data_IF_310825375328
#
_entry.id   IF_310825375328
#
_cell.length_a   1.000
_cell.length_b   1.000
_cell.length_c   1.000
_cell.angle_alpha   90.00
_cell.angle_beta   90.00
_cell.angle_gamma   90.00
#
_symmetry.space_group_name_H-M   'P 1'
#
loop_
_entity.id
_entity.type
_entity.pdbx_description
1 polymer ?
#
# COMPACT_ATOMS: atom_id res chain seq x y z
N UNK A 1 24.57 -35.57 -46.14
CA UNK A 1 23.49 -34.50 -46.49
C UNK A 1 22.60 -34.58 -45.33
N UNK A 2 22.38 -34.51 -44.15
CA UNK A 2 22.91 -32.84 -43.49
C UNK A 2 20.84 -32.51 -42.61
N UNK A 3 20.71 -32.61 -41.75
CA UNK A 3 19.86 -31.97 -40.79
C UNK A 3 18.59 -32.07 -41.11
N UNK A 4 16.98 -31.78 -40.23
CA UNK A 4 17.41 -31.16 -39.17
C UNK A 4 16.21 -31.83 -38.24
N UNK A 5 16.15 -32.08 -36.73
CA UNK A 5 15.31 -32.43 -36.24
C UNK A 5 15.18 -30.82 -35.08
N UNK A 6 13.92 -30.49 -35.29
CA UNK A 6 13.74 -29.43 -34.74
C UNK A 6 12.94 -29.56 -33.88
N UNK A 7 13.17 -29.64 -32.26
CA UNK A 7 12.83 -29.52 -31.14
C UNK A 7 12.32 -27.92 -31.04
N UNK A 8 11.33 -27.50 -30.71
CA UNK A 8 10.04 -26.45 -30.68
C UNK A 8 10.49 -26.62 -29.18
N UNK A 9 10.86 -25.97 -28.18
CA UNK A 9 10.96 -25.07 -27.16
C UNK A 9 10.04 -24.42 -26.79
N UNK A 10 8.70 -24.31 -26.63
CA UNK A 10 7.57 -23.48 -25.99
C UNK A 10 8.07 -22.98 -24.53
N UNK A 11 8.89 -22.03 -24.70
CA UNK A 11 8.82 -20.99 -23.54
C UNK A 11 8.18 -20.92 -22.85
N UNK A 12 6.98 -20.86 -21.84
CA UNK A 12 5.78 -20.63 -21.68
C UNK A 12 6.55 -19.17 -20.64
N UNK A 13 6.59 -17.61 -21.04
CA UNK A 13 6.69 -16.42 -20.12
C UNK A 13 5.58 -16.85 -19.21
N UNK A 14 5.53 -17.51 -17.78
CA UNK A 14 5.25 -17.22 -16.57
C UNK A 14 5.06 -15.53 -16.11
N UNK A 15 4.99 -14.42 -16.66
CA UNK A 15 4.32 -13.36 -16.27
C UNK A 15 3.36 -12.79 -14.68
N UNK A 16 4.11 -13.49 -14.09
CA UNK A 16 2.92 -13.28 -12.33
C UNK A 16 3.34 -11.89 -12.53
N UNK A 17 2.20 -11.27 -13.04
CA UNK A 17 2.09 -9.55 -12.86
C UNK A 17 0.34 -10.04 -11.79
N UNK A 18 1.08 -9.72 -10.37
CA UNK A 18 0.49 -9.11 -9.62
C UNK A 18 0.16 -7.25 -10.28
N UNK A 19 -0.57 -7.42 -10.64
CA UNK A 19 -1.40 -5.93 -10.56
C UNK A 19 -1.91 -5.70 -9.06
N UNK A 20 -1.26 -4.96 -8.69
CA UNK A 20 -2.16 -4.65 -7.43
C UNK A 20 -3.34 -4.20 -7.28
N UNK A 21 -4.88 -4.87 -7.56
CA UNK A 21 -6.20 -4.29 -8.04
C UNK A 21 -6.37 -3.08 -6.80
N UNK A 22 -6.01 -2.04 -7.56
CA UNK A 22 -6.37 -0.51 -6.69
C UNK A 22 -7.43 -0.97 -5.29
N UNK A 23 -6.84 -0.62 -4.32
CA UNK A 23 -7.48 -1.34 -3.07
C UNK A 23 -8.45 -0.12 -2.61
N UNK A 24 -9.75 -0.37 -2.19
CA UNK A 24 -10.53 0.64 -1.52
C UNK A 24 -9.52 1.48 -0.68
N UNK A 25 -9.43 2.70 -0.40
CA UNK A 25 -8.85 3.62 0.20
C UNK A 25 -8.92 3.27 1.70
N UNK A 26 -7.84 3.22 2.41
CA UNK A 26 -8.16 3.16 3.92
C UNK A 26 -8.00 4.48 4.76
N UNK A 27 -8.10 5.34 4.02
CA UNK A 27 -7.80 6.43 4.70
C UNK A 27 -8.85 7.90 4.17
N UNK A 28 -9.88 8.30 4.00
CA UNK A 28 -10.51 9.11 3.61
C UNK A 28 -10.61 10.09 4.66
N UNK A 29 -10.00 12.11 4.33
CA UNK A 29 -10.15 13.18 5.00
C UNK A 29 -10.99 13.87 4.29
N UNK A 30 -12.08 14.72 4.77
CA UNK A 30 -12.63 15.63 3.86
C UNK A 30 -12.63 17.34 4.63
N UNK A 31 -12.20 17.88 4.31
CA UNK A 31 -11.37 19.46 4.15
C UNK A 31 -12.89 20.06 4.19
N UNK A 32 -12.67 21.57 4.92
CA UNK A 32 -13.66 22.64 5.06
C UNK A 32 -14.64 22.74 4.00
N UNK A 33 -13.68 22.81 2.85
CA UNK A 33 -13.69 23.25 1.25
C UNK A 33 -14.58 22.51 0.36
N UNK A 34 -14.84 20.79 1.53
CA UNK A 34 -15.59 19.56 1.05
C UNK A 34 -14.61 19.09 -0.34
N UNK A 35 -13.34 19.47 0.11
CA UNK A 35 -12.59 18.74 -1.22
C UNK A 35 -12.06 17.22 0.17
N UNK A 36 -12.23 16.33 -0.54
CA UNK A 36 -11.47 15.26 0.28
C UNK A 36 -10.43 14.78 -0.70
N UNK A 37 -9.79 13.90 0.45
CA UNK A 37 -8.07 13.73 -0.03
C UNK A 37 -8.20 12.12 0.93
N UNK A 38 -8.21 11.27 -0.20
CA UNK A 38 -8.02 9.29 -0.63
C UNK A 38 -6.72 9.10 0.00
N UNK A 39 -6.14 7.69 0.72
CA UNK A 39 -5.12 7.15 0.65
C UNK A 39 -5.18 6.06 0.24
N UNK A 40 -4.67 5.24 -0.60
CA UNK A 40 -4.61 3.90 -1.05
C UNK A 40 -3.41 3.03 -0.67
N UNK A 41 -3.49 1.97 -0.55
CA UNK A 41 -2.17 1.38 -0.82
C UNK A 41 -2.21 0.57 -2.27
N UNK A 42 -0.92 0.83 -2.78
CA UNK A 42 -0.38 0.69 -4.51
C UNK A 42 0.60 -0.66 -3.87
N UNK A 43 1.53 -1.26 -2.84
CA UNK A 43 1.55 -2.18 -2.81
C UNK A 43 1.71 -2.47 -1.47
N UNK A 44 1.46 -3.86 -0.96
CA UNK A 44 1.74 -4.84 0.01
C UNK A 44 2.57 -5.96 -0.32
N UNK A 45 3.78 -5.80 0.33
CA UNK A 45 4.62 -7.16 0.79
C UNK A 45 4.97 -7.85 2.14
N UNK A 46 4.97 -8.56 2.06
CA UNK A 46 6.13 -9.28 4.02
C UNK A 46 7.40 -8.00 3.67
N UNK A 47 7.69 -7.70 4.99
CA UNK A 47 9.15 -6.66 5.35
C UNK A 47 9.97 -7.41 5.00
N UNK A 48 11.15 -7.61 4.48
CA UNK A 48 12.65 -8.29 4.54
C UNK A 48 13.54 -7.88 5.60
N UNK A 49 13.08 -6.44 6.58
CA UNK A 49 13.36 -6.14 7.21
C UNK A 49 12.43 -6.71 8.84
N UNK A 50 13.59 -7.61 9.76
CA UNK A 50 13.13 -8.15 10.49
C UNK A 50 12.27 -7.27 11.43
N UNK A 51 12.44 -6.11 11.54
CA UNK A 51 11.87 -5.07 12.51
C UNK A 51 10.34 -4.97 12.18
N UNK A 52 9.79 -5.32 10.68
CA UNK A 52 8.64 -4.73 10.45
C UNK A 52 8.13 -6.02 9.62
N UNK A 53 6.53 -5.78 9.90
CA UNK A 53 5.93 -7.06 9.10
C UNK A 53 5.73 -6.79 7.44
N UNK A 54 5.50 -5.42 7.39
CA UNK A 54 5.29 -4.98 5.43
C UNK A 54 5.59 -3.71 5.72
N UNK A 55 6.72 -4.12 4.42
CA UNK A 55 6.48 -3.08 3.25
C UNK A 55 5.31 -2.76 2.34
N UNK A 56 5.08 -1.45 2.25
CA UNK A 56 3.39 -0.76 1.71
C UNK A 56 3.99 0.44 1.02
N UNK A 57 3.12 0.63 -0.23
CA UNK A 57 3.17 1.67 -1.16
C UNK A 57 2.16 2.58 -0.92
N UNK A 58 2.00 3.61 -1.01
CA UNK A 58 0.90 4.27 -0.75
C UNK A 58 0.62 5.77 -1.85
N UNK A 59 -0.21 5.67 -2.21
CA UNK A 59 -0.68 6.80 -3.18
C UNK A 59 -1.75 7.95 -2.44
N UNK A 60 -1.68 8.99 -2.73
CA UNK A 60 -2.93 10.39 -2.45
C UNK A 60 -3.39 10.55 -3.57
N UNK A 61 -4.93 10.61 -3.33
CA UNK A 61 -5.95 11.24 -4.37
C UNK A 61 -6.74 12.25 -4.20
N UNK A 62 -6.38 13.38 -4.41
CA UNK A 62 -7.58 14.90 -4.28
C UNK A 62 -8.58 14.91 -5.40
N UNK A 63 -10.05 14.93 -3.99
CA UNK A 63 -11.02 15.16 -5.20
C UNK A 63 -11.66 16.28 -4.61
N UNK A 64 -12.16 16.94 -5.83
CA UNK A 64 -12.68 18.41 -5.59
C UNK A 64 -14.34 17.64 -4.92
N UNK A 65 -15.04 19.10 -4.44
CA UNK A 65 -16.35 18.59 -3.70
C UNK A 65 -17.45 17.90 -4.42
N UNK A 66 -17.36 17.82 -5.81
CA UNK A 66 -17.96 16.84 -6.98
C UNK A 66 -17.91 15.62 -6.65
N UNK A 67 -16.53 14.95 -6.11
CA UNK A 67 -16.51 14.07 -6.45
C UNK A 67 -15.11 13.22 -7.14
N UNK A 68 -14.90 14.36 -7.87
CA UNK A 68 -14.03 14.68 -9.39
C UNK A 68 -12.44 14.12 -8.83
N UNK A 69 -11.72 13.57 -8.79
CA UNK A 69 -9.93 13.52 -8.52
C UNK A 69 -9.67 14.36 -9.69
N UNK A 70 -8.73 15.72 -8.83
CA UNK A 70 -8.22 16.71 -9.17
C UNK A 70 -7.00 16.61 -9.49
N UNK A 71 -6.49 16.11 -8.49
CA UNK A 71 -5.14 15.27 -8.34
C UNK A 71 -4.84 14.65 -7.88
N UNK A 72 -3.58 13.63 -8.35
CA UNK A 72 -3.47 11.93 -8.34
C UNK A 72 -2.08 12.16 -8.03
N UNK A 73 -1.44 11.51 -6.72
CA UNK A 73 0.15 11.25 -6.68
C UNK A 73 0.21 10.13 -6.81
N UNK A 74 0.81 10.01 -8.16
CA UNK A 74 1.54 8.96 -8.79
C UNK A 74 2.64 8.20 -8.27
N UNK A 75 2.92 8.98 -7.38
CA UNK A 75 4.48 8.80 -6.51
C UNK A 75 3.97 7.10 -5.57
N UNK A 76 4.81 6.05 -5.34
CA UNK A 76 4.61 5.26 -4.39
C UNK A 76 5.41 5.61 -3.01
N UNK A 77 4.60 6.27 -2.37
CA UNK A 77 5.27 6.89 -0.53
C UNK A 77 5.20 5.30 -0.21
N UNK A 78 6.84 4.92 0.22
CA UNK A 78 7.32 3.62 1.10
C UNK A 78 6.76 4.08 2.46
N UNK A 79 6.66 2.75 3.30
CA UNK A 79 6.19 3.00 4.20
C UNK A 79 6.50 1.44 4.95
N UNK A 80 6.70 1.33 6.38
CA UNK A 80 6.85 -0.32 6.75
C UNK A 80 6.22 0.13 8.23
N UNK A 81 5.50 -0.61 8.26
CA UNK A 81 4.25 -1.42 9.06
C UNK A 81 4.99 -2.59 10.21
N UNK A 82 4.79 -2.24 11.82
CA UNK A 82 5.28 -3.39 12.61
C UNK A 82 4.08 -3.44 13.52
N UNK A 83 3.46 -4.34 13.03
CA UNK A 83 2.34 -4.81 14.43
C UNK A 83 2.22 -5.29 15.09
N UNK A 84 3.52 -5.82 15.83
CA UNK A 84 3.74 -5.98 17.26
C UNK A 84 4.05 -4.87 18.14
N UNK A 85 4.00 -4.75 19.41
CA UNK A 85 4.17 -3.19 20.35
C UNK A 85 5.75 -3.83 19.91
N UNK A 86 6.36 -1.94 20.29
CA UNK A 86 5.64 -1.12 19.86
C UNK A 86 5.25 -0.82 18.40
N UNK A 87 3.69 -0.47 18.65
CA UNK A 87 2.97 -0.60 17.15
C UNK A 87 3.81 0.52 16.02
N UNK A 88 4.23 0.58 15.20
CA UNK A 88 5.27 1.39 14.24
C UNK A 88 4.30 1.12 12.95
N UNK A 89 4.63 2.71 12.68
CA UNK A 89 4.38 3.15 11.29
C UNK A 89 5.99 3.64 10.76
N UNK A 90 6.43 3.30 9.77
CA UNK A 90 7.91 4.48 9.46
C UNK A 90 7.61 4.72 8.19
N UNK A 91 7.45 6.12 7.96
CA UNK A 91 7.45 6.88 6.16
C UNK A 91 9.08 7.68 6.26
N UNK A 92 9.23 6.80 5.16
CA UNK A 92 11.03 6.96 4.72
C UNK A 92 11.93 6.78 5.70
N UNK A 93 12.66 7.84 6.19
CA UNK A 93 13.60 7.63 7.30
C UNK A 93 13.15 7.83 8.39
N UNK A 94 11.75 8.26 8.85
CA UNK A 94 11.09 8.69 10.10
C UNK A 94 10.29 7.49 10.66
N UNK A 95 10.18 7.36 11.75
CA UNK A 95 10.12 6.20 12.74
C UNK A 95 8.65 7.04 13.69
N UNK A 96 7.25 6.63 13.34
CA UNK A 96 6.28 7.05 14.56
C UNK A 96 5.60 5.84 15.37
N UNK A 97 5.95 5.79 16.72
CA UNK A 97 5.25 4.93 17.14
C UNK A 97 3.75 5.29 17.79
N UNK A 98 2.53 4.18 17.30
CA UNK A 98 1.89 4.82 17.36
C UNK A 98 0.61 4.39 19.05
N UNK A 99 0.46 5.56 19.65
CA UNK A 99 -0.12 5.42 21.24
C UNK A 99 -1.29 4.44 20.93
N UNK A 100 -1.39 3.68 22.15
CA UNK A 100 -2.41 2.55 22.44
C UNK A 100 -4.10 2.97 22.21
N UNK A 101 -4.58 4.21 21.71
CA UNK A 101 -5.86 4.82 21.61
C UNK A 101 -6.17 5.93 21.55
N UNK A 102 -5.30 6.67 20.17
CA UNK A 102 -5.75 7.82 19.48
C UNK A 102 -7.41 8.44 19.28
N UNK A 103 -7.37 9.12 19.48
CA UNK A 103 -9.13 9.43 19.49
C UNK A 103 -9.40 9.68 18.29
N UNK A 104 -7.83 10.67 18.05
CA UNK A 104 -8.01 11.70 16.68
C UNK A 104 -7.66 10.52 15.43
N UNK A 105 -8.42 10.13 14.67
CA UNK A 105 -8.14 9.76 13.28
C UNK A 105 -6.77 10.32 12.16
N UNK A 106 -5.81 9.65 12.38
CA UNK A 106 -4.35 9.54 12.19
C UNK A 106 -4.20 8.61 10.83
N UNK A 107 -3.88 9.12 9.68
CA UNK A 107 -3.69 7.87 8.79
C UNK A 107 -2.82 6.79 9.18
N UNK A 108 -1.86 6.57 9.75
CA UNK A 108 -1.24 5.72 9.92
C UNK A 108 -1.86 4.86 10.99
N UNK A 109 -2.77 5.35 11.84
CA UNK A 109 -3.30 4.44 12.74
C UNK A 109 -4.45 4.06 11.64
N UNK A 110 -4.79 3.96 10.95
CA UNK A 110 -5.90 3.41 10.02
C UNK A 110 -5.27 2.63 8.91
N UNK A 111 -3.83 2.91 8.91
CA UNK A 111 -2.63 1.85 8.04
C UNK A 111 -2.92 0.86 8.58
N UNK A 112 -1.92 1.17 9.96
CA UNK A 112 -1.86 0.21 10.86
C UNK A 112 -3.34 -1.18 11.15
N UNK A 113 -4.47 -0.62 11.83
CA UNK A 113 -5.05 -1.25 11.67
C UNK A 113 -6.21 -2.05 10.83
N UNK A 114 -5.47 -1.39 9.00
CA UNK A 114 -6.16 -1.74 8.18
C UNK A 114 -5.34 -3.32 7.55
N UNK A 115 -3.75 -3.26 8.44
CA UNK A 115 -2.80 -4.16 7.98
C UNK A 115 -3.25 -5.50 9.03
N UNK A 116 -2.82 -4.76 10.40
CA UNK A 116 -2.52 -5.43 11.67
C UNK A 116 -3.74 -6.60 12.18
N UNK A 117 -5.19 -5.76 12.16
CA UNK A 117 -6.35 -6.39 12.69
C UNK A 117 -7.36 -6.97 11.16
N UNK A 118 -6.57 -7.05 10.47
CA UNK A 118 -7.25 -7.91 9.46
C UNK A 118 -7.03 -9.78 10.01
N UNK A 119 -8.04 -10.51 9.74
CA UNK A 119 -7.60 -11.26 9.93
C UNK A 119 -6.67 -12.27 9.12
N UNK A 120 -5.78 -12.86 9.75
CA UNK A 120 -4.85 -14.24 8.87
C UNK A 120 -5.77 -15.23 8.78
N UNK A 121 -6.15 -15.60 7.65
CA UNK A 121 -6.71 -17.11 7.02
C UNK A 121 -6.03 -18.60 8.03
#
# INVERSE_FOLDING_TARGET
MSHLCTVVAATAIVASGVQAQEREPFHIVQFSDSQTVSLTITSLVASADTEYNFDVGISLTEHSSSGEAVFVDDSSHAVRVRCEAPRVVKVGGTVHILPNLSQTTDWKDDLWKTLCLQPVS
#
